data_IF_953993215653
#
_entry.id   IF_953993215653
#
_cell.length_a   1.000
_cell.length_b   1.000
_cell.length_c   1.000
_cell.angle_alpha   90.00
_cell.angle_beta   90.00
_cell.angle_gamma   90.00
#
_symmetry.space_group_name_H-M   'P 1'
#
loop_
_entity.id
_entity.type
_entity.pdbx_description
1 polymer ?
#
# COMPACT_ATOMS: atom_id res chain seq x y z
N UNK A 1 -13.95 -15.96 34.13
CA UNK A 1 -12.62 -15.83 33.29
C UNK A 1 -13.09 -16.16 32.12
N UNK A 2 -12.37 -14.69 31.65
CA UNK A 2 -12.74 -15.04 30.33
C UNK A 2 -11.23 -15.17 30.18
N UNK A 3 -11.26 -16.12 28.49
CA UNK A 3 -10.25 -17.21 28.34
C UNK A 3 -9.07 -15.79 27.91
N UNK A 4 -8.19 -15.29 28.95
CA UNK A 4 -7.24 -14.96 27.92
C UNK A 4 -6.15 -15.46 26.96
N UNK A 5 -6.22 -14.35 25.83
CA UNK A 5 -5.58 -15.27 24.30
C UNK A 5 -4.05 -15.74 24.67
N UNK A 6 -3.78 -16.81 24.31
CA UNK A 6 -2.57 -17.68 24.70
C UNK A 6 -1.57 -17.74 23.19
N UNK A 7 -2.31 -17.44 21.84
CA UNK A 7 -1.44 -17.90 21.00
C UNK A 7 -2.17 -16.88 19.82
N UNK A 8 -1.41 -16.29 18.98
CA UNK A 8 -1.83 -15.71 18.00
C UNK A 8 -1.08 -16.29 16.48
N UNK A 9 -1.54 -15.66 15.20
CA UNK A 9 -0.77 -16.05 14.18
C UNK A 9 -0.65 -15.13 13.59
N UNK A 10 0.10 -14.82 12.53
CA UNK A 10 0.32 -13.87 11.84
C UNK A 10 1.09 -13.95 10.75
N UNK A 11 -0.02 -13.61 9.61
CA UNK A 11 0.56 -13.39 8.10
C UNK A 11 0.72 -12.25 6.91
N UNK A 12 1.28 -12.17 6.04
CA UNK A 12 1.32 -11.42 4.88
C UNK A 12 0.67 -11.95 3.88
N UNK A 13 -0.71 -10.70 3.09
CA UNK A 13 -0.81 -11.66 2.18
C UNK A 13 -1.44 -10.43 0.72
N UNK A 14 -1.15 -10.40 -0.31
CA UNK A 14 -1.74 -9.63 -1.18
C UNK A 14 -0.08 -9.27 -2.08
N UNK A 15 -0.19 -7.94 -2.36
CA UNK A 15 1.27 -7.53 -2.89
C UNK A 15 2.31 -7.53 -1.38
N UNK A 16 3.04 -8.00 -1.61
CA UNK A 16 4.44 -7.08 -0.65
C UNK A 16 4.68 -5.53 -1.18
N UNK A 17 5.28 -4.88 0.43
CA UNK A 17 4.64 -3.55 0.61
C UNK A 17 6.20 -3.40 1.74
N UNK A 18 6.93 -2.32 1.44
CA UNK A 18 8.01 -2.01 2.25
C UNK A 18 7.50 -1.35 4.01
N UNK A 19 8.16 -1.98 4.65
CA UNK A 19 7.28 -2.00 6.02
C UNK A 19 6.60 -3.52 6.70
N UNK A 20 6.24 -4.57 5.99
CA UNK A 20 5.38 -5.41 5.92
C UNK A 20 6.48 -6.41 7.29
N UNK A 21 7.73 -6.28 7.26
CA UNK A 21 8.43 -7.15 8.30
C UNK A 21 8.68 -6.38 9.31
N UNK A 22 8.11 -4.66 9.18
CA UNK A 22 8.44 -4.09 10.51
C UNK A 22 6.80 -4.68 11.38
N UNK A 23 6.06 -4.85 10.67
CA UNK A 23 4.67 -5.01 11.37
C UNK A 23 4.65 -6.64 12.05
N UNK A 24 5.08 -7.62 11.37
CA UNK A 24 5.47 -8.52 11.61
C UNK A 24 6.36 -8.80 12.66
N UNK A 25 6.92 -8.02 12.54
CA UNK A 25 7.85 -7.79 14.14
C UNK A 25 7.34 -7.17 15.24
N UNK A 26 6.59 -6.04 14.95
CA UNK A 26 5.61 -5.14 15.68
C UNK A 26 4.69 -6.30 16.42
N UNK A 27 3.55 -6.88 15.31
CA UNK A 27 2.89 -8.42 16.33
C UNK A 27 4.10 -9.52 17.23
N UNK A 28 5.09 -9.33 16.38
CA UNK A 28 5.55 -10.84 17.52
C UNK A 28 6.03 -10.34 18.49
N UNK A 29 6.59 -9.08 18.54
CA UNK A 29 6.65 -8.21 19.94
C UNK A 29 5.89 -7.76 21.22
N UNK A 30 5.24 -7.50 20.66
CA UNK A 30 4.02 -7.17 21.19
C UNK A 30 3.39 -8.15 21.79
N UNK A 31 3.50 -9.36 20.98
CA UNK A 31 2.49 -10.82 21.98
C UNK A 31 3.65 -11.41 22.76
N UNK A 32 4.93 -11.13 22.60
CA UNK A 32 5.80 -11.57 23.60
C UNK A 32 5.57 -10.77 24.91
N UNK A 33 5.92 -9.40 24.75
CA UNK A 33 5.65 -8.67 25.99
C UNK A 33 4.02 -8.97 26.40
N UNK A 34 3.32 -9.48 26.37
CA UNK A 34 1.97 -10.09 27.05
C UNK A 34 2.05 -11.59 27.21
N UNK A 35 3.06 -12.20 26.92
CA UNK A 35 3.05 -13.79 27.07
C UNK A 35 2.47 -14.72 26.16
N UNK A 36 2.06 -13.43 24.85
CA UNK A 36 1.16 -14.40 23.97
C UNK A 36 2.29 -15.69 23.05
N UNK A 37 1.81 -16.40 22.86
CA UNK A 37 2.66 -16.62 21.68
C UNK A 37 2.68 -16.46 20.44
N UNK A 38 3.48 -16.51 19.19
CA UNK A 38 3.18 -16.14 18.04
C UNK A 38 3.97 -16.93 17.18
N UNK A 39 2.71 -17.52 16.09
CA UNK A 39 2.84 -18.18 15.14
C UNK A 39 3.21 -17.51 13.71
N UNK A 40 4.09 -17.25 12.74
CA UNK A 40 4.17 -17.08 11.86
C UNK A 40 3.45 -17.84 10.42
N UNK A 41 2.41 -17.81 9.64
CA UNK A 41 1.80 -18.08 9.16
C UNK A 41 2.58 -17.86 7.34
N UNK A 42 3.03 -18.79 6.91
CA UNK A 42 3.71 -18.57 5.52
C UNK A 42 2.53 -18.50 3.99
N UNK A 43 3.48 -17.50 3.17
CA UNK A 43 2.29 -17.62 1.52
C UNK A 43 1.00 -17.58 2.32
N UNK A 44 0.92 -16.65 3.20
CA UNK A 44 -0.71 -15.79 3.29
C UNK A 44 -1.78 -17.02 3.64
N UNK A 45 -2.68 -16.80 3.03
CA UNK A 45 -3.87 -18.35 3.23
C UNK A 45 -3.74 -19.04 2.62
N UNK A 46 -2.78 -19.53 1.65
CA UNK A 46 -2.42 -20.74 1.16
C UNK A 46 -1.28 -21.18 2.25
N UNK A 47 -0.36 -21.20 3.06
CA UNK A 47 0.16 -21.21 4.07
C UNK A 47 -0.99 -21.76 5.72
N UNK A 48 -1.73 -21.11 5.32
CA UNK A 48 -3.07 -21.69 6.54
C UNK A 48 -3.91 -22.49 5.96
N UNK A 49 -3.85 -23.06 4.48
CA UNK A 49 -4.58 -24.19 4.63
C UNK A 49 -3.43 -25.18 4.02
N UNK A 50 -2.26 -25.14 4.08
CA UNK A 50 -1.56 -26.10 3.84
C UNK A 50 -0.74 -26.49 4.69
N UNK A 51 -0.72 -25.93 6.24
CA UNK A 51 -0.01 -25.77 7.21
C UNK A 51 1.30 -25.51 6.91
N UNK A 52 1.33 -24.43 6.34
CA UNK A 52 2.91 -23.78 6.18
C UNK A 52 2.66 -22.71 7.55
N UNK A 53 3.78 -22.95 8.47
CA UNK A 53 3.86 -22.28 9.66
C UNK A 53 5.14 -22.47 9.59
N UNK A 54 6.12 -21.28 11.02
CA UNK A 54 7.21 -21.09 11.82
C UNK A 54 6.11 -20.90 13.35
N UNK A 55 7.50 -21.26 14.59
CA UNK A 55 7.59 -20.67 15.30
C UNK A 55 8.02 -18.94 15.73
N UNK A 56 7.69 -18.34 15.61
CA UNK A 56 8.27 -16.76 16.05
C UNK A 56 8.47 -16.48 17.56
N UNK A 57 9.64 -15.59 17.73
CA UNK A 57 10.53 -15.26 19.18
C UNK A 57 10.49 -14.14 19.06
N UNK A 58 11.12 -13.10 19.99
CA UNK A 58 11.72 -11.87 19.44
C UNK A 58 13.14 -11.71 18.93
N UNK A 59 13.84 -13.10 18.92
CA UNK A 59 14.92 -13.04 18.27
C UNK A 59 14.52 -13.09 16.83
N UNK A 60 13.76 -14.00 16.61
CA UNK A 60 13.17 -14.51 15.18
C UNK A 60 13.16 -13.33 14.74
N UNK A 61 12.75 -12.13 14.95
CA UNK A 61 12.58 -10.85 13.92
C UNK A 61 13.69 -9.85 14.78
N UNK A 62 14.36 -9.79 15.72
CA UNK A 62 15.57 -9.09 15.45
C UNK A 62 16.38 -7.82 14.75
N UNK A 63 16.39 -8.51 13.54
CA UNK A 63 16.99 -7.91 12.45
C UNK A 63 16.28 -7.12 11.02
N UNK A 64 14.70 -7.63 11.18
CA UNK A 64 14.13 -7.01 10.20
C UNK A 64 12.89 -6.00 9.29
N UNK A 65 13.57 -4.96 10.85
CA UNK A 65 12.79 -3.57 10.50
C UNK A 65 13.04 -2.97 9.59
N UNK A 66 14.23 -2.78 9.36
CA UNK A 66 14.86 -2.38 7.79
C UNK A 66 14.85 -2.89 6.59
N UNK A 67 14.58 -4.37 6.60
CA UNK A 67 14.08 -5.23 5.65
C UNK A 67 12.67 -5.04 4.40
N UNK A 68 13.03 -4.73 3.19
CA UNK A 68 11.92 -4.56 2.61
C UNK A 68 11.18 -5.99 2.38
N UNK A 69 9.97 -6.05 1.58
CA UNK A 69 9.79 -7.43 1.02
C UNK A 69 9.16 -7.59 2.53
N UNK A 70 8.29 -9.05 2.76
CA UNK A 70 8.30 -10.20 3.86
C UNK A 70 8.87 -11.36 4.20
N UNK A 71 9.33 -11.55 5.53
CA UNK A 71 10.27 -13.01 6.34
C UNK A 71 9.20 -13.73 6.05
N UNK A 72 7.40 -13.91 5.40
CA UNK A 72 6.10 -14.58 5.90
C UNK A 72 5.90 -14.61 4.65
N UNK A 73 6.68 -14.26 3.29
CA UNK A 73 6.17 -14.62 2.14
C UNK A 73 5.00 -14.24 1.39
N UNK A 74 4.39 -13.92 0.42
CA UNK A 74 2.95 -13.48 0.13
C UNK A 74 2.92 -14.55 -1.01
N UNK A 75 1.49 -15.10 -0.92
CA UNK A 75 0.68 -15.33 -2.34
C UNK A 75 -0.79 -15.23 -2.31
N UNK A 76 -1.30 -15.08 -3.58
CA UNK A 76 -2.73 -15.49 -4.06
C UNK A 76 -2.78 -16.91 -3.62
N UNK A 77 -4.33 -17.25 -3.18
CA UNK A 77 -4.66 -18.39 -2.54
C UNK A 77 -6.24 -18.26 -3.44
N UNK A 78 -6.21 -18.97 -4.76
CA UNK A 78 -7.24 -19.64 -5.31
C UNK A 78 -8.14 -20.51 -4.53
N UNK A 79 -7.94 -21.27 -4.13
CA UNK A 79 -8.68 -22.57 -2.82
C UNK A 79 -9.07 -21.89 -1.62
N UNK A 80 -8.39 -20.17 -1.47
CA UNK A 80 -9.27 -19.91 0.06
C UNK A 80 -10.27 -18.98 -0.27
N UNK A 81 -10.63 -18.96 -1.95
CA UNK A 81 -12.45 -18.63 -2.48
C UNK A 81 -13.30 -19.21 -1.87
N UNK A 82 -13.08 -20.22 -2.44
CA UNK A 82 -13.79 -21.31 -1.88
C UNK A 82 -14.17 -21.78 -0.24
N UNK A 83 -15.06 -22.15 -0.13
CA UNK A 83 -15.77 -22.67 1.43
C UNK A 83 -14.92 -23.91 2.12
N UNK A 84 -14.55 -24.98 0.73
CA UNK A 84 -13.90 -25.63 1.43
C UNK A 84 -12.47 -25.04 2.15
N UNK A 85 -11.50 -24.44 1.47
CA UNK A 85 -10.58 -23.71 1.58
C UNK A 85 -10.66 -22.92 2.77
N UNK A 86 -11.40 -22.11 3.24
CA UNK A 86 -11.72 -21.46 4.97
C UNK A 86 -11.86 -22.37 5.28
N UNK A 87 -12.73 -23.60 4.97
CA UNK A 87 -12.98 -24.67 6.25
C UNK A 87 -11.72 -25.24 6.73
N UNK A 88 -10.68 -25.80 5.67
CA UNK A 88 -9.54 -25.92 5.93
C UNK A 88 -8.71 -25.16 6.49
N UNK A 89 -8.38 -24.12 6.58
CA UNK A 89 -7.97 -23.05 6.72
C UNK A 89 -8.02 -22.66 8.41
N UNK A 90 -9.44 -22.71 8.63
CA UNK A 90 -9.68 -22.47 10.21
C UNK A 90 -9.73 -23.84 10.68
N UNK A 91 -9.50 -24.98 10.19
CA UNK A 91 -9.28 -25.71 10.97
C UNK A 91 -8.03 -25.89 11.27
N UNK A 92 -6.76 -25.71 10.35
CA UNK A 92 -5.41 -25.55 10.67
C UNK A 92 -5.29 -24.47 11.78
N UNK A 93 -6.06 -23.42 11.96
CA UNK A 93 -6.38 -22.62 13.06
C UNK A 93 -6.35 -23.32 14.74
N UNK A 94 -7.39 -24.03 14.32
CA UNK A 94 -7.73 -24.67 15.61
C UNK A 94 -6.69 -25.64 16.23
N UNK A 95 -5.96 -26.67 14.74
CA UNK A 95 -5.41 -27.46 15.44
C UNK A 95 -3.53 -27.00 15.91
N UNK A 96 -3.94 -25.61 15.21
CA UNK A 96 -2.47 -24.99 15.84
C UNK A 96 -3.03 -24.06 17.08
N UNK A 97 -3.85 -24.08 17.98
CA UNK A 97 -4.50 -23.50 19.13
C UNK A 97 -4.75 -22.24 19.00
N UNK A 98 -5.00 -21.28 17.59
CA UNK A 98 -4.62 -20.16 17.50
C UNK A 98 -6.00 -19.60 18.02
N UNK A 99 -5.67 -18.45 19.12
CA UNK A 99 -6.73 -17.67 19.46
C UNK A 99 -7.44 -16.55 18.74
N UNK A 100 -6.33 -16.04 18.08
CA UNK A 100 -6.84 -15.09 16.99
C UNK A 100 -5.79 -15.04 15.55
N UNK A 101 -5.79 -14.46 14.35
CA UNK A 101 -5.04 -13.98 13.72
C UNK A 101 -4.19 -12.54 13.11
N UNK A 102 -3.77 -12.24 13.12
CA UNK A 102 -3.63 -10.94 12.07
C UNK A 102 -3.10 -11.13 10.85
N UNK A 103 -3.63 -10.37 10.13
CA UNK A 103 -3.53 -10.17 8.86
C UNK A 103 -2.77 -8.86 8.12
N UNK A 104 -1.43 -9.07 7.59
CA UNK A 104 -0.81 -8.17 7.10
C UNK A 104 -1.38 -7.56 5.66
N UNK A 105 -2.07 -6.57 5.00
CA UNK A 105 -1.70 -6.52 3.29
C UNK A 105 -2.69 -5.33 3.34
N UNK A 106 -3.39 -5.52 2.26
CA UNK A 106 -4.57 -4.67 1.37
C UNK A 106 -5.92 -5.17 1.71
N UNK A 107 -6.94 -4.65 0.76
CA UNK A 107 -8.52 -5.06 0.64
C UNK A 107 -8.69 -6.54 1.04
N UNK A 108 -7.87 -7.25 -0.18
CA UNK A 108 -8.48 -8.78 -1.02
C UNK A 108 -7.93 -9.33 0.51
N UNK A 109 -6.97 -8.99 1.44
CA UNK A 109 -6.48 -9.61 2.63
C UNK A 109 -7.79 -9.48 3.72
N UNK A 110 -7.73 -8.39 3.90
CA UNK A 110 -9.16 -7.85 4.73
C UNK A 110 -10.96 -8.55 4.69
N UNK A 111 -10.97 -9.11 3.04
CA UNK A 111 -12.03 -9.77 3.17
C UNK A 111 -11.44 -10.95 3.43
N UNK A 112 -10.65 -11.50 3.06
CA UNK A 112 -9.91 -12.87 3.41
C UNK A 112 -10.21 -13.16 5.09
N UNK A 113 -10.10 -12.21 5.85
CA UNK A 113 -10.05 -11.93 7.17
C UNK A 113 -11.41 -12.44 7.28
N UNK A 114 -12.73 -11.65 6.70
CA UNK A 114 -14.06 -11.50 7.07
C UNK A 114 -14.16 -13.07 6.72
N UNK A 115 -13.81 -13.53 5.56
CA UNK A 115 -14.36 -14.71 5.44
C UNK A 115 -13.65 -16.19 6.48
N UNK A 116 -12.59 -15.96 6.91
CA UNK A 116 -11.93 -16.53 8.18
C UNK A 116 -12.49 -16.38 9.33
N UNK A 117 -13.15 -15.16 9.52
CA UNK A 117 -14.00 -15.08 10.83
C UNK A 117 -15.29 -15.30 10.66
N UNK A 118 -16.02 -16.12 9.75
CA UNK A 118 -17.16 -16.44 9.99
C UNK A 118 -17.02 -17.79 10.24
N UNK A 119 -15.61 -18.19 9.86
CA UNK A 119 -15.73 -19.92 10.30
C UNK A 119 -14.94 -19.76 11.53
N UNK A 120 -15.34 -18.60 12.37
CA UNK A 120 -15.43 -18.70 14.20
C UNK A 120 -13.71 -17.96 14.48
N UNK A 121 -12.75 -17.52 14.07
CA UNK A 121 -11.75 -17.24 14.01
C UNK A 121 -11.57 -16.02 14.49
N UNK A 122 -10.64 -15.35 15.73
CA UNK A 122 -10.74 -14.46 15.53
C UNK A 122 -9.85 -13.21 14.72
N UNK A 123 -10.19 -12.27 14.73
CA UNK A 123 -8.72 -11.44 13.45
C UNK A 123 -9.35 -10.35 13.48
N UNK A 124 -7.51 -9.37 13.58
CA UNK A 124 -7.35 -8.63 13.21
C UNK A 124 -6.12 -8.17 11.99
N UNK A 125 -6.83 -7.15 11.32
CA UNK A 125 -6.02 -6.46 10.12
C UNK A 125 -5.52 -5.21 9.97
N UNK A 126 -4.07 -5.64 9.57
CA UNK A 126 -2.99 -4.10 9.78
C UNK A 126 -2.61 -3.53 8.08
N UNK A 127 -3.44 -2.49 8.20
CA UNK A 127 -3.05 -1.65 6.28
C UNK A 127 -1.63 -1.43 5.66
N UNK A 128 -1.36 -2.56 4.53
CA UNK A 128 -0.11 -2.44 4.23
C UNK A 128 -0.03 -2.85 2.77
N UNK A 129 -0.09 -1.51 2.00
CA UNK A 129 -0.20 -1.44 0.22
C UNK A 129 0.56 -0.18 0.41
N UNK A 130 1.09 0.13 -1.05
CA UNK A 130 1.99 1.03 -1.65
C UNK A 130 0.87 2.31 -1.85
N UNK A 131 -0.82 1.71 -2.57
CA UNK A 131 -1.40 2.26 -3.45
C UNK A 131 -2.31 3.02 -2.39
N UNK A 132 -2.01 3.27 -1.05
CA UNK A 132 -2.98 4.47 -0.06
C UNK A 132 -4.45 4.20 -0.35
N UNK A 133 -5.47 3.14 -0.85
CA UNK A 133 -6.46 2.54 -1.56
C UNK A 133 -7.02 2.23 -0.63
N UNK A 134 -6.97 1.71 0.53
CA UNK A 134 -7.85 1.29 1.59
C UNK A 134 -8.16 2.23 2.12
N UNK A 135 -9.62 2.69 2.50
CA UNK A 135 -10.63 3.95 2.41
C UNK A 135 -11.10 3.75 3.80
N UNK A 136 -10.65 2.93 4.83
CA UNK A 136 -11.33 3.45 6.22
C UNK A 136 -9.82 3.95 7.10
N UNK A 137 -8.52 4.19 6.42
CA UNK A 137 -7.26 4.39 6.85
C UNK A 137 -6.73 5.88 6.01
N UNK A 138 -6.39 6.67 6.69
CA UNK A 138 -5.21 7.75 6.06
C UNK A 138 -4.31 7.27 5.33
N UNK A 139 -3.73 6.34 6.03
CA UNK A 139 -2.32 5.65 5.69
C UNK A 139 -1.93 3.91 6.04
N UNK A 140 -1.18 3.94 4.41
CA UNK A 140 -1.16 2.04 4.48
C UNK A 140 0.19 2.01 4.60
N UNK A 141 0.88 1.09 5.06
CA UNK A 141 2.32 0.76 5.35
C UNK A 141 2.79 0.78 3.51
N UNK A 142 3.91 1.09 3.73
CA UNK A 142 4.92 0.91 2.14
C UNK A 142 4.56 2.56 1.82
N UNK A 143 3.53 3.22 1.52
CA UNK A 143 3.15 4.35 0.78
C UNK A 143 4.00 5.38 0.69
N UNK A 144 4.30 5.48 1.83
CA UNK A 144 5.80 6.86 2.31
C UNK A 144 7.02 6.17 1.17
N UNK A 145 7.68 4.87 1.50
CA UNK A 145 8.52 4.48 1.22
C UNK A 145 7.92 4.36 -0.81
N UNK A 146 7.61 4.15 -1.25
CA UNK A 146 6.64 3.84 -2.72
C UNK A 146 6.57 5.40 -3.63
N UNK A 147 6.40 6.57 -2.46
CA UNK A 147 6.51 7.84 -2.63
C UNK A 147 7.89 8.43 -2.70
N UNK A 148 8.80 8.13 -1.78
CA UNK A 148 10.29 8.35 -1.86
C UNK A 148 10.97 7.38 -3.08
N UNK A 149 10.76 6.48 -3.37
CA UNK A 149 11.60 5.44 -3.87
C UNK A 149 11.06 6.36 -5.81
N UNK A 150 9.61 6.92 -6.12
CA UNK A 150 8.98 7.68 -7.43
C UNK A 150 10.11 8.94 -7.20
N UNK A 151 9.84 9.61 -5.93
CA UNK A 151 10.30 10.93 -6.14
C UNK A 151 12.18 10.95 -6.77
N UNK A 152 12.83 10.05 -5.81
CA UNK A 152 14.04 9.89 -6.40
C UNK A 152 14.73 9.65 -7.67
N UNK A 153 13.47 8.70 -7.93
CA UNK A 153 13.75 8.71 -9.63
C UNK A 153 13.61 9.71 -10.77
N UNK A 154 12.40 10.10 -9.78
CA UNK A 154 11.70 11.27 -11.11
C UNK A 154 13.13 12.86 -10.77
N UNK A 155 13.99 12.81 -9.85
CA UNK A 155 14.51 13.94 -9.42
C UNK A 155 15.92 13.49 -10.46
N UNK A 156 16.20 12.39 -10.66
CA UNK A 156 17.45 12.07 -11.19
C UNK A 156 17.36 12.10 -13.11
N UNK A 157 15.78 11.81 -13.06
CA UNK A 157 15.26 12.20 -14.71
C UNK A 157 15.23 13.24 -14.84
N UNK A 158 14.75 14.10 -13.63
CA UNK A 158 14.69 15.75 -14.08
C UNK A 158 16.16 16.22 -14.21
N UNK A 159 17.32 15.96 -13.66
CA UNK A 159 18.82 16.23 -13.96
C UNK A 159 19.37 16.07 -15.69
N UNK A 160 18.49 15.37 -16.26
CA UNK A 160 18.93 14.99 -17.48
C UNK A 160 17.72 15.71 -18.47
N UNK A 161 16.86 15.70 -17.98
CA UNK A 161 15.15 16.33 -18.77
C UNK A 161 15.97 17.82 -19.01
N UNK A 162 16.08 18.50 -18.13
CA UNK A 162 16.02 19.85 -17.65
C UNK A 162 18.12 20.04 -18.92
N UNK A 163 18.83 19.38 -18.59
CA UNK A 163 20.30 19.28 -19.32
C UNK A 163 19.53 19.53 -21.69
N UNK A 164 18.29 18.48 -21.36
CA UNK A 164 18.31 18.60 -22.42
C UNK A 164 16.78 18.74 -23.61
N UNK A 165 16.35 19.82 -22.45
CA UNK A 165 14.86 20.40 -22.39
C UNK A 165 14.00 19.55 -23.31
N UNK A 166 13.82 18.41 -22.79
CA UNK A 166 12.70 17.05 -22.95
C UNK A 166 11.75 17.22 -22.00
N UNK A 167 11.05 16.38 -22.84
CA UNK A 167 9.34 16.13 -22.22
C UNK A 167 9.59 14.51 -21.64
N UNK A 168 8.97 14.30 -20.45
CA UNK A 168 9.50 12.80 -19.90
C UNK A 168 7.87 12.71 -19.21
N UNK A 169 7.47 11.38 -19.28
CA UNK A 169 6.31 10.66 -18.65
C UNK A 169 6.65 9.53 -18.17
N UNK A 170 6.12 9.84 -17.14
CA UNK A 170 6.70 8.84 -15.71
C UNK A 170 5.67 8.18 -15.58
N UNK A 171 5.57 7.06 -15.05
CA UNK A 171 4.20 6.30 -15.27
C UNK A 171 4.72 5.68 -13.44
N UNK A 172 3.48 5.51 -12.64
CA UNK A 172 4.06 4.88 -11.28
C UNK A 172 2.83 4.16 -10.97
N UNK A 173 2.85 3.11 -9.75
CA UNK A 173 1.95 2.24 -9.14
C UNK A 173 0.85 3.05 -8.90
N UNK A 174 -0.05 1.85 -8.22
CA UNK A 174 -1.35 2.76 -7.43
C UNK A 174 -2.49 2.13 -8.08
N UNK A 175 -2.15 1.09 -8.82
CA UNK A 175 -3.37 0.53 -8.90
C UNK A 175 -4.58 1.10 -9.73
N UNK A 176 -5.96 1.04 -8.99
CA UNK A 176 -6.91 2.15 -9.30
C UNK A 176 -6.94 2.95 -8.69
N UNK A 177 -5.84 3.98 -8.03
CA UNK A 177 -6.13 4.77 -7.39
C UNK A 177 -4.63 5.82 -7.53
N UNK A 178 -5.39 6.94 -7.90
CA UNK A 178 -4.25 8.22 -8.06
C UNK A 178 -3.66 8.61 -7.06
N UNK A 179 -3.59 8.48 -5.43
CA UNK A 179 -3.02 8.76 -4.36
C UNK A 179 -1.37 8.83 -4.80
N UNK A 180 -0.95 7.83 -4.95
CA UNK A 180 0.59 8.02 -5.23
C UNK A 180 1.00 9.07 -5.95
N UNK A 181 0.61 8.57 -7.29
CA UNK A 181 0.70 9.80 -8.46
C UNK A 181 0.48 11.56 -8.10
N UNK A 182 -0.77 11.45 -7.52
CA UNK A 182 -0.99 12.92 -6.66
C UNK A 182 0.42 13.00 -5.94
N UNK A 183 0.66 12.54 -4.81
CA UNK A 183 1.32 12.73 -3.96
C UNK A 183 2.98 13.23 -4.52
N UNK A 184 3.41 12.30 -5.48
CA UNK A 184 4.67 12.31 -6.19
C UNK A 184 4.75 13.50 -6.87
N UNK A 185 3.39 13.92 -7.70
CA UNK A 185 3.55 14.72 -8.67
C UNK A 185 3.36 16.06 -7.81
N UNK A 186 2.98 16.20 -6.51
CA UNK A 186 3.44 17.57 -6.13
C UNK A 186 4.21 17.54 -5.41
N UNK A 187 5.17 16.60 -4.54
CA UNK A 187 6.38 16.20 -4.54
C UNK A 187 7.40 16.83 -5.30
N UNK A 188 7.46 16.51 -6.44
CA UNK A 188 8.32 16.71 -7.68
C UNK A 188 8.03 18.21 -8.51
N UNK A 189 6.62 18.05 -8.09
CA UNK A 189 6.29 19.95 -9.21
C UNK A 189 5.76 19.45 -10.23
N UNK A 190 5.11 18.82 -10.54
CA UNK A 190 4.82 17.76 -12.43
C UNK A 190 4.32 18.70 -13.44
N UNK A 191 4.28 18.77 -14.30
CA UNK A 191 3.23 19.71 -15.49
C UNK A 191 2.45 19.38 -15.07
N UNK A 192 2.13 18.23 -15.38
CA UNK A 192 0.77 17.40 -15.66
C UNK A 192 0.49 15.84 -14.66
N UNK A 193 -0.21 16.09 -14.03
CA UNK A 193 -0.50 14.32 -13.18
C UNK A 193 -1.80 14.29 -13.51
N UNK A 194 -1.69 12.65 -13.98
CA UNK A 194 -3.10 12.00 -14.57
C UNK A 194 -3.38 10.69 -13.48
N UNK A 195 -4.35 11.09 -13.24
CA UNK A 195 -5.21 9.96 -12.04
C UNK A 195 -6.37 9.76 -12.38
N UNK A 196 -7.14 8.56 -12.25
CA UNK A 196 -8.01 7.49 -12.46
C UNK A 196 -9.68 8.42 -12.16
N UNK A 197 -9.44 8.73 -11.07
CA UNK A 197 -10.61 9.14 -10.19
C UNK A 197 -11.26 10.65 -11.07
N UNK A 198 -10.70 11.04 -12.34
CA UNK A 198 -10.73 12.78 -12.56
C UNK A 198 -10.85 12.15 -13.89
N UNK A 199 -10.97 10.70 -14.08
CA UNK A 199 -10.69 10.53 -15.78
C UNK A 199 -9.69 11.69 -16.62
N UNK A 200 -8.97 11.31 -17.66
CA UNK A 200 -8.12 11.38 -18.77
C UNK A 200 -8.80 12.50 -20.13
N UNK A 201 -8.96 13.72 -20.10
CA UNK A 201 -9.03 13.88 -21.26
C UNK A 201 -7.86 14.36 -21.38
N UNK A 202 -7.19 13.44 -22.78
CA UNK A 202 -5.53 14.12 -23.76
C UNK A 202 -5.28 15.46 -23.96
N UNK A 203 -6.15 16.38 -24.63
CA UNK A 203 -6.02 17.34 -24.89
C UNK A 203 -5.83 18.18 -23.62
N UNK A 204 -6.82 18.45 -22.88
CA UNK A 204 -6.52 19.25 -21.96
C UNK A 204 -5.73 19.19 -20.44
N UNK A 205 -5.92 18.04 -20.46
CA UNK A 205 -4.61 17.48 -19.49
C UNK A 205 -3.33 17.39 -19.83
N UNK A 206 -3.21 17.32 -20.84
CA UNK A 206 -1.42 17.15 -21.27
C UNK A 206 -1.07 17.90 -22.38
N UNK A 207 -1.53 18.25 -23.22
CA UNK A 207 -1.44 19.06 -24.50
C UNK A 207 -1.67 20.29 -24.04
N UNK A 208 -2.57 20.94 -23.62
CA UNK A 208 -2.75 22.35 -22.79
C UNK A 208 -1.52 22.35 -22.36
N UNK A 209 -1.72 21.57 -21.07
CA UNK A 209 -0.79 21.81 -20.05
C UNK A 209 0.85 22.36 -20.58
N UNK A 210 1.38 21.37 -20.98
CA UNK A 210 2.28 21.34 -21.69
C UNK A 210 2.74 22.64 -22.79
N UNK A 211 1.68 23.26 -23.58
CA UNK A 211 1.10 24.46 -24.77
C UNK A 211 1.71 25.75 -23.58
N UNK A 212 0.47 26.13 -22.70
CA UNK A 212 0.62 26.82 -21.27
C UNK A 212 2.26 27.13 -20.81
N UNK A 213 3.21 25.79 -20.79
CA UNK A 213 3.91 25.39 -19.65
C UNK A 213 4.56 26.80 -20.53
N UNK A 214 5.62 25.81 -21.97
CA UNK A 214 5.81 26.87 -22.98
C UNK A 214 5.92 28.00 -23.23
N UNK A 215 4.36 28.03 -23.02
CA UNK A 215 3.97 30.19 -23.51
C UNK A 215 4.37 30.72 -21.69
N UNK A 216 4.75 29.92 -21.18
CA UNK A 216 5.46 30.62 -19.95
C UNK A 216 7.02 30.76 -19.62
N UNK A 217 7.39 30.51 -20.38
CA UNK A 217 8.91 29.79 -21.28
C UNK A 217 9.59 29.22 -20.60
N UNK A 218 8.68 28.00 -20.25
CA UNK A 218 9.09 26.50 -19.90
C UNK A 218 9.57 25.57 -21.14
N UNK A 219 11.38 25.02 -20.74
CA UNK A 219 11.59 24.34 -22.05
C UNK A 219 11.30 22.65 -21.63
N UNK A 220 11.17 22.28 -20.60
CA UNK A 220 10.91 20.68 -20.15
C UNK A 220 9.44 20.68 -19.05
N UNK A 221 9.46 19.65 -19.56
CA UNK A 221 8.19 19.17 -18.86
C UNK A 221 7.91 17.39 -18.77
N UNK A 222 7.35 17.39 -17.17
CA UNK A 222 7.28 16.17 -16.76
C UNK A 222 5.75 16.33 -16.03
N UNK A 223 5.69 14.86 -16.70
CA UNK A 223 3.88 14.03 -16.26
C UNK A 223 4.11 12.86 -15.93
N UNK A 224 3.07 12.67 -14.50
CA UNK A 224 2.87 11.60 -13.97
C UNK A 224 1.60 11.10 -14.12
N UNK A 225 2.11 9.83 -14.85
CA UNK A 225 0.52 8.97 -14.98
C UNK A 225 0.49 7.52 -14.26
N UNK A 226 -0.91 8.17 -13.28
CA UNK A 226 -0.84 6.48 -12.39
C UNK A 226 -1.51 5.32 -13.53
N UNK A 227 -0.68 4.21 -13.23
CA UNK A 227 -1.14 2.97 -13.88
C UNK A 227 -2.25 2.90 -14.03
N UNK A 228 -3.10 3.31 -13.29
CA UNK A 228 -4.82 2.97 -13.47
C UNK A 228 -5.36 4.10 -14.34
N UNK A 229 -4.44 5.28 -14.88
CA UNK A 229 -4.84 6.76 -15.56
C UNK A 229 -5.06 5.92 -16.56
N UNK A 230 -3.89 5.50 -17.17
CA UNK A 230 -4.02 5.11 -18.50
C UNK A 230 -2.31 4.07 -18.61
N UNK A 231 -1.74 4.18 -20.28
CA UNK A 231 -0.34 3.65 -20.41
C UNK A 231 0.22 5.21 -20.37
N UNK A 232 1.49 5.24 -19.77
CA UNK A 232 2.58 6.29 -19.84
C UNK A 232 3.31 6.32 -21.60
N UNK A 233 3.25 5.02 -21.58
CA UNK A 233 3.55 5.18 -23.36
C UNK A 233 2.64 5.41 -24.45
N UNK A 234 1.93 5.01 -24.30
CA UNK A 234 0.19 5.83 -24.90
C UNK A 234 0.52 7.23 -25.22
N UNK A 235 1.03 7.88 -23.46
CA UNK A 235 0.45 9.45 -23.37
C UNK A 235 1.81 9.98 -24.29
N UNK A 236 2.88 9.35 -23.71
CA UNK A 236 4.69 9.43 -24.75
C UNK A 236 4.11 9.63 -26.22
N UNK A 237 3.59 8.52 -26.97
CA UNK A 237 3.03 8.28 -28.20
C UNK A 237 2.09 9.95 -28.61
N UNK A 238 1.15 9.73 -27.74
CA UNK A 238 0.37 11.11 -28.17
C UNK A 238 0.50 12.48 -28.17
N UNK A 239 1.71 12.67 -27.38
CA UNK A 239 2.10 14.05 -27.04
C UNK A 239 3.78 14.18 -28.37
N UNK A 240 4.05 13.16 -28.61
CA UNK A 240 5.30 12.53 -29.96
C UNK A 240 4.02 13.25 -31.66
N UNK A 241 2.80 12.46 -31.63
CA UNK A 241 2.33 13.01 -32.46
C UNK A 241 1.33 14.11 -32.96
N UNK A 242 0.85 14.87 -31.89
CA UNK A 242 0.17 16.12 -31.65
C UNK A 242 1.34 17.52 -31.40
N UNK A 243 2.62 17.27 -30.18
CA UNK A 243 3.50 18.21 -30.99
C UNK A 243 4.93 18.43 -31.12
N UNK A 244 4.95 17.39 -31.68
CA UNK A 244 6.15 16.64 -32.59
C UNK A 244 7.20 16.96 -31.35
N UNK A 245 7.09 16.45 -29.67
CA UNK A 245 8.31 16.16 -29.24
C UNK A 245 8.91 14.82 -28.96
N UNK A 246 9.91 14.67 -28.63
CA UNK A 246 10.13 12.83 -28.43
C UNK A 246 10.25 12.95 -26.70
N UNK A 247 9.11 12.47 -26.59
CA UNK A 247 8.67 12.07 -24.50
C UNK A 247 9.69 10.94 -24.40
N UNK A 248 10.44 10.86 -23.50
CA UNK A 248 11.00 9.79 -22.50
C UNK A 248 10.02 9.29 -21.67
N UNK A 249 9.94 7.78 -22.25
CA UNK A 249 9.00 7.52 -21.14
C UNK A 249 9.99 6.86 -20.35
N UNK A 250 9.17 6.26 -18.64
CA UNK A 250 9.67 5.28 -17.81
C UNK A 250 8.94 4.99 -17.05
N UNK A 251 8.41 4.09 -16.86
CA UNK A 251 7.36 2.85 -16.08
C UNK A 251 8.24 2.51 -15.08
N UNK A 252 8.11 3.08 -13.65
CA UNK A 252 8.95 3.09 -12.73
C UNK A 252 8.37 1.09 -11.78
N UNK A 253 6.89 1.05 -12.04
CA UNK A 253 6.33 -0.49 -11.98
C UNK A 253 7.24 -0.99 -10.32
N UNK A 254 7.79 -2.39 -10.56
CA UNK A 254 7.98 -3.11 -8.80
C UNK A 254 9.07 -2.67 -8.26
N UNK A 255 10.12 -1.40 -8.76
CA UNK A 255 10.49 -0.75 -7.77
C UNK A 255 10.05 -0.56 -6.95
N UNK A 256 8.86 0.57 -7.22
CA UNK A 256 8.03 0.88 -5.75
C UNK A 256 7.44 0.08 -5.01
N UNK A 257 7.50 -1.12 -4.88
CA UNK A 257 7.32 -2.45 -4.07
C UNK A 257 8.70 -2.43 -2.89
N UNK A 258 9.82 -2.56 -3.55
CA UNK A 258 10.86 -2.87 -3.01
C UNK A 258 11.66 -1.69 -1.89
N UNK A 259 12.68 -2.06 -1.36
CA UNK A 259 13.42 -1.37 -0.66
C UNK A 259 13.35 -1.31 0.78
N UNK A 260 14.55 -0.51 1.24
CA UNK A 260 14.66 -0.57 2.77
C UNK A 260 13.52 0.81 3.00
N UNK A 261 12.22 0.22 4.24
CA UNK A 261 11.03 1.19 4.68
C UNK A 261 11.61 2.49 4.98
N UNK A 262 10.94 3.37 4.43
CA UNK A 262 11.09 5.03 5.20
C UNK A 262 11.10 5.01 6.87
N UNK A 263 11.43 5.92 7.77
CA UNK A 263 11.23 5.79 9.23
C UNK A 263 9.89 5.99 9.25
N UNK A 264 8.86 6.96 8.89
CA UNK A 264 7.46 6.92 8.27
C UNK A 264 7.02 5.51 8.64
N UNK A 265 7.30 4.66 7.70
CA UNK A 265 6.52 2.92 7.60
C UNK A 265 6.56 2.45 8.58
N UNK A 266 8.20 2.44 8.96
CA UNK A 266 8.64 1.53 10.18
C UNK A 266 7.80 1.92 11.33
N UNK A 267 7.90 3.19 11.34
CA UNK A 267 7.32 3.75 12.84
C UNK A 267 5.47 3.78 13.07
N UNK A 268 4.80 3.52 11.60
CA UNK A 268 2.98 3.05 11.42
C UNK A 268 3.13 1.90 11.18
N UNK A 269 4.08 0.63 11.26
CA UNK A 269 3.89 -0.44 11.04
C UNK A 269 4.01 -1.14 12.47
N UNK A 270 4.81 -0.54 13.23
CA UNK A 270 4.87 -0.90 14.79
C UNK A 270 4.25 0.11 15.53
N UNK A 271 3.64 0.78 15.15
CA UNK A 271 2.32 1.12 15.69
C UNK A 271 0.82 0.49 15.71
N UNK A 272 1.03 -0.11 14.32
CA UNK A 272 -0.21 -0.75 13.71
C UNK A 272 -0.29 -1.68 14.05
N UNK A 273 1.05 -2.86 14.15
CA UNK A 273 0.82 -4.06 14.73
C UNK A 273 0.74 -4.21 16.18
N UNK A 274 1.41 -3.36 17.18
CA UNK A 274 1.26 -3.27 18.48
C UNK A 274 0.23 -3.21 18.99
N UNK A 275 -0.90 -2.50 18.26
CA UNK A 275 -3.09 -1.67 18.16
C UNK A 275 -3.31 -3.23 17.59
N UNK A 276 -3.02 -3.65 16.79
CA UNK A 276 -3.18 -5.17 16.03
C UNK A 276 -3.57 -6.79 17.40
N UNK A 277 -2.50 -6.80 18.24
CA UNK A 277 -2.07 -7.54 18.93
C UNK A 277 -2.71 -7.22 20.35
N UNK A 278 -3.17 -5.58 20.85
CA UNK A 278 -3.75 -5.45 21.79
C UNK A 278 -5.20 -5.33 21.94
N UNK A 279 -5.99 -5.32 20.10
CA UNK A 279 -7.42 -5.93 20.34
C UNK A 279 -7.82 -6.90 20.14
N UNK A 280 -6.96 -7.82 19.92
CA UNK A 280 -7.02 -9.43 19.91
C UNK A 280 -6.82 -9.70 21.76
N UNK A 281 -6.01 -8.95 22.29
CA UNK A 281 -5.81 -9.62 23.77
C UNK A 281 -7.04 -8.94 24.36
N UNK A 282 -7.53 -7.75 24.17
CA UNK A 282 -9.07 -7.32 24.50
C UNK A 282 -10.14 -7.95 23.91
N UNK A 283 -9.87 -9.36 23.35
CA UNK A 283 -11.26 -9.94 22.79
C UNK A 283 -11.99 -9.40 21.86
N UNK A 284 -11.09 -8.22 20.94
CA UNK A 284 -12.30 -7.48 20.16
C UNK A 284 -11.81 -8.63 18.70
N UNK A 285 -12.54 -8.64 17.84
CA UNK A 285 -12.57 -9.40 16.88
C UNK A 285 -12.83 -8.68 15.53
N UNK A 286 -12.83 -9.17 14.58
CA UNK A 286 -13.16 -8.41 13.12
C UNK A 286 -12.64 -6.74 12.98
N UNK A 287 -11.65 -6.35 13.41
CA UNK A 287 -11.02 -5.45 13.36
C UNK A 287 -9.86 -4.80 11.98
N UNK A 288 -10.19 -3.74 11.91
CA UNK A 288 -8.79 -3.12 10.78
C UNK A 288 -8.01 -2.23 11.96
N UNK A 289 -6.86 -1.78 11.88
CA UNK A 289 -6.21 -0.92 12.48
C UNK A 289 -6.32 0.06 11.68
N UNK A 290 -6.57 1.71 11.59
CA UNK A 290 -6.88 2.04 11.28
C UNK A 290 -5.88 3.57 11.57
N UNK A 291 -5.11 4.77 11.02
CA UNK A 291 -4.42 5.60 11.16
C UNK A 291 -5.42 7.13 10.82
N UNK A 292 -5.73 7.49 12.11
CA UNK A 292 -7.14 8.61 11.72
C UNK A 292 -6.46 10.25 12.49
N UNK A 293 -6.56 10.77 12.08
CA UNK A 293 -6.29 12.39 12.74
C UNK A 293 -4.94 12.20 13.69
N UNK A 294 -3.67 11.00 13.04
CA UNK A 294 -2.96 11.01 14.27
C UNK A 294 -3.31 10.31 15.31
N UNK A 295 -3.70 9.66 15.36
CA UNK A 295 -4.30 8.69 15.95
C UNK A 295 -4.31 6.76 15.52
N UNK A 296 -4.28 5.83 16.61
CA UNK A 296 -4.61 4.77 15.81
C UNK A 296 -6.29 4.48 16.82
N UNK A 297 -6.99 4.15 16.17
CA UNK A 297 -8.40 3.86 15.91
C UNK A 297 -8.64 2.24 15.08
N UNK A 298 -9.42 1.08 16.06
CA UNK A 298 -9.82 0.15 15.85
C UNK A 298 -11.48 0.24 14.70
N UNK A 299 -11.38 -0.12 13.61
CA UNK A 299 -12.72 -0.26 12.93
C UNK A 299 -13.29 -1.44 12.43
N UNK A 300 -14.42 -1.74 12.59
CA UNK A 300 -15.12 -3.07 11.85
C UNK A 300 -14.43 -3.62 10.50
N UNK A 301 -14.10 -4.41 9.74
CA UNK A 301 -13.42 -4.93 9.14
C UNK A 301 -14.77 -4.61 8.06
N UNK A 302 -16.01 -5.06 7.83
CA UNK A 302 -16.80 -4.90 6.65
C UNK A 302 -17.35 -3.40 6.84
N UNK A 303 -17.45 -2.78 8.06
CA UNK A 303 -17.50 -1.19 7.42
C UNK A 303 -16.69 -0.70 7.01
N UNK A 304 -15.46 -0.98 7.43
CA UNK A 304 -14.08 -0.54 6.69
C UNK A 304 -13.85 -0.46 5.45
N UNK A 305 -14.80 -2.06 5.15
CA UNK A 305 -14.69 -2.24 3.50
C UNK A 305 -15.74 -1.53 2.82
N UNK A 306 -16.65 -1.25 3.41
CA UNK A 306 -18.08 -0.21 2.76
C UNK A 306 -18.00 0.84 2.67
N UNK A 307 -16.78 1.78 3.50
CA UNK A 307 -16.61 3.30 3.22
C UNK A 307 -16.13 3.40 1.38
N UNK A 308 -16.02 4.76 1.61
CA UNK A 308 -15.73 5.17 0.03
C UNK A 308 -14.47 6.31 -0.11
N UNK A 309 -13.17 6.28 -0.17
CA UNK A 309 -11.79 7.03 -0.23
C UNK A 309 -12.10 7.46 -1.68
N UNK A 310 -12.11 8.69 -1.48
CA UNK A 310 -12.54 9.50 -3.08
C UNK A 310 -10.74 10.34 -3.01
N UNK A 311 -9.83 10.77 -4.48
CA UNK A 311 -8.56 11.62 -4.19
C UNK A 311 -8.76 12.55 -3.00
N UNK A 312 -7.58 13.19 -2.55
CA UNK A 312 -7.78 14.20 -1.49
C UNK A 312 -7.99 15.05 -2.35
N UNK A 313 -9.37 15.69 -2.24
CA UNK A 313 -10.03 17.15 -2.86
C UNK A 313 -8.50 18.40 -2.22
N UNK A 314 -8.37 18.22 -1.42
CA UNK A 314 -7.13 19.55 -1.08
C UNK A 314 -6.18 19.17 -1.40
N UNK A 315 -5.88 18.39 -1.85
CA UNK A 315 -3.95 17.98 -2.45
C UNK A 315 -4.63 18.16 -4.06
N UNK A 316 -5.41 17.71 -4.40
CA UNK A 316 -5.96 18.24 -5.68
C UNK A 316 -5.62 19.18 -6.27
N UNK A 317 -6.45 20.11 -5.25
CA UNK A 317 -6.67 21.93 -5.26
C UNK A 317 -5.14 22.61 -5.45
N UNK A 318 -4.42 21.96 -4.45
CA UNK A 318 -3.12 22.65 -4.24
C UNK A 318 -1.85 22.12 -5.44
N UNK A 319 -2.17 20.57 -6.50
CA UNK A 319 -1.75 20.38 -7.30
C UNK A 319 -2.18 21.59 -8.49
N UNK A 320 -3.71 21.76 -8.67
CA UNK A 320 -4.22 22.76 -9.77
C UNK A 320 -3.25 23.63 -9.67
N UNK A 321 -3.18 24.81 -8.57
CA UNK A 321 -3.09 25.61 -8.28
C UNK A 321 -1.26 25.76 -8.78
N UNK A 322 -0.83 24.78 -8.10
CA UNK A 322 0.74 24.87 -8.72
C UNK A 322 1.22 24.14 -10.09
N UNK A 323 0.18 23.66 -10.77
CA UNK A 323 0.60 23.40 -12.28
C UNK A 323 -0.23 24.14 -13.45
N UNK A 324 -1.41 24.87 -12.73
CA UNK A 324 -2.08 25.96 -13.61
C UNK A 324 -0.94 27.01 -13.59
N UNK A 325 -0.51 27.24 -14.69
CA UNK A 325 -0.58 28.63 -15.18
C UNK A 325 -1.22 29.71 -14.97
N UNK A 326 -0.97 31.01 -14.37
CA UNK A 326 -2.52 31.58 -13.89
C UNK A 326 -2.69 32.22 -15.36
N UNK A 327 -4.32 32.61 -15.22
CA UNK A 327 -5.22 32.90 -15.79
C UNK A 327 -4.52 33.93 -16.12
#
# INVERSE_FOLDING_TARGET
MENAVKRIGVLTSGGDAPGMNAAVRAVVRASTFRGIECIGIRRGYNGLINGDFVKLTADSVSHIINRGGTMLYTARSEEFRTLEGQQKAASTCKLLGLDGIVGIGGDGTFRGLVELSKQGVSVAGVPATIDNDIVCTEYTIGYDTAANTAVEAIDRLRDTMQSHERCSVVEVMGHNAGHLALYVGLATGATAVLVPEKGVDFERDVIDRIRQSRLAGNTHFMIIVAEGAGSGTEIGKGIHEVLGLDPRVTILGHIQRGGTPSARDRVMATRMGYHAVQALAEGKTNRVICAQAGKMVDIDILEGLSMKKGLNAQQYEVLEAMTGIGC
#
